data_IF_747466170295
#
_entry.id   IF_747466170295
#
_cell.length_a   1.000
_cell.length_b   1.000
_cell.length_c   1.000
_cell.angle_alpha   90.00
_cell.angle_beta   90.00
_cell.angle_gamma   90.00
#
_symmetry.space_group_name_H-M   'P 1'
#
loop_
_entity.id
_entity.type
_entity.pdbx_description
1 polymer ?
#
# COMPACT_ATOMS: atom_id res chain seq x y z
N UNK A 1 -0.11 3.75 -16.88
CA UNK A 1 0.34 4.17 -16.05
C UNK A 1 0.77 5.92 -15.86
N UNK A 2 0.64 6.33 -14.49
CA UNK A 2 0.34 7.65 -14.08
C UNK A 2 1.82 7.83 -13.21
N UNK A 3 1.72 9.05 -12.86
CA UNK A 3 3.55 9.34 -11.67
C UNK A 3 3.24 9.27 -10.55
N UNK A 4 3.44 7.90 -9.96
CA UNK A 4 3.96 7.49 -8.41
C UNK A 4 4.49 8.24 -7.90
N UNK A 5 4.11 8.18 -6.42
CA UNK A 5 5.17 8.67 -5.86
C UNK A 5 5.89 7.81 -5.09
N UNK A 6 6.10 6.24 -5.17
CA UNK A 6 6.52 5.34 -4.88
C UNK A 6 6.84 4.83 -3.51
N UNK A 7 6.66 6.33 -2.52
CA UNK A 7 6.98 6.02 -1.14
C UNK A 7 5.90 6.98 -0.21
N UNK A 8 4.25 6.57 -0.45
CA UNK A 8 3.60 7.12 0.09
C UNK A 8 2.73 7.07 1.26
N UNK A 9 3.88 6.71 2.44
CA UNK A 9 3.16 6.51 3.67
C UNK A 9 3.08 8.11 4.19
N UNK A 10 2.48 7.97 5.59
CA UNK A 10 1.72 8.98 6.47
C UNK A 10 2.53 10.19 6.35
N UNK A 11 3.95 9.43 6.91
CA UNK A 11 5.02 10.73 7.44
C UNK A 11 5.19 11.78 6.15
N UNK A 12 5.11 11.12 5.14
CA UNK A 12 5.09 12.29 3.53
C UNK A 12 4.13 12.98 3.14
N UNK A 13 3.22 13.16 3.81
CA UNK A 13 2.31 13.72 3.87
C UNK A 13 1.95 15.15 5.36
N UNK A 14 2.20 16.35 4.88
CA UNK A 14 2.37 17.21 5.57
C UNK A 14 0.91 18.08 5.65
N UNK A 15 0.19 18.21 6.57
CA UNK A 15 -1.01 19.01 6.86
C UNK A 15 -0.42 20.41 7.59
N UNK A 16 -0.64 21.91 6.73
CA UNK A 16 -0.75 22.70 7.06
C UNK A 16 -1.48 23.64 8.21
N UNK A 17 -1.38 24.22 8.88
CA UNK A 17 -2.47 25.09 9.90
C UNK A 17 -3.66 26.10 8.93
N UNK A 18 -3.43 25.58 7.89
CA UNK A 18 -4.78 26.17 7.32
C UNK A 18 -5.26 24.76 6.06
N UNK A 19 -5.18 23.60 7.04
CA UNK A 19 -5.32 22.39 5.79
C UNK A 19 -5.38 22.04 4.44
N UNK A 20 -3.68 22.94 4.36
CA UNK A 20 -3.38 22.48 2.90
C UNK A 20 -2.20 21.40 3.01
N UNK A 21 -2.50 19.89 2.31
CA UNK A 21 -2.10 19.16 2.46
C UNK A 21 -0.31 18.71 0.98
N UNK A 22 0.61 19.03 1.78
CA UNK A 22 1.10 18.56 0.81
C UNK A 22 1.69 17.16 0.90
N UNK A 23 2.80 16.40 -0.19
CA UNK A 23 2.91 14.78 -0.29
C UNK A 23 4.47 15.48 -0.71
N UNK A 24 5.46 15.16 0.20
CA UNK A 24 7.08 15.20 0.07
C UNK A 24 7.75 13.92 -0.27
N UNK A 25 8.92 13.80 -0.16
CA UNK A 25 9.98 13.30 -0.67
C UNK A 25 9.68 11.93 -1.50
N UNK A 26 9.99 13.01 -2.68
CA UNK A 26 9.54 12.14 -4.12
C UNK A 26 10.87 11.43 -4.77
N UNK A 27 11.86 10.41 -4.02
CA UNK A 27 12.70 10.22 -4.55
C UNK A 27 12.62 8.86 -5.22
N UNK A 28 11.63 7.82 -4.95
CA UNK A 28 11.27 6.96 -5.25
C UNK A 28 10.40 7.21 -6.80
N UNK A 29 9.81 8.70 -6.81
CA UNK A 29 9.18 8.59 -8.11
C UNK A 29 8.87 7.97 -9.57
N UNK A 30 8.06 7.78 -10.21
CA UNK A 30 8.09 7.20 -11.51
C UNK A 30 6.97 6.79 -12.00
N UNK A 31 7.49 6.79 -13.21
CA UNK A 31 5.71 5.94 -14.20
C UNK A 31 5.40 4.98 -13.64
N UNK A 32 4.23 4.46 -13.03
CA UNK A 32 3.57 3.21 -12.14
C UNK A 32 2.39 3.25 -12.87
N UNK A 33 1.74 2.12 -11.79
CA UNK A 33 0.41 1.93 -11.43
C UNK A 33 0.33 2.49 -10.33
N UNK A 34 -1.08 3.57 -10.38
CA UNK A 34 -1.29 4.22 -8.69
C UNK A 34 -1.67 2.97 -7.81
N UNK A 35 -1.91 1.79 -8.08
CA UNK A 35 -2.18 0.85 -7.07
C UNK A 35 -1.37 0.42 -6.37
N UNK A 36 0.33 0.73 -6.55
CA UNK A 36 1.56 0.78 -6.12
C UNK A 36 1.38 1.63 -4.68
N UNK A 37 0.72 2.91 -5.36
CA UNK A 37 1.16 4.08 -4.01
C UNK A 37 0.22 3.59 -2.77
N UNK A 38 -1.64 3.31 -3.63
CA UNK A 38 -2.21 2.86 -2.42
C UNK A 38 -1.64 2.44 -1.49
N UNK A 39 -1.21 0.67 -2.21
CA UNK A 39 -1.04 -0.76 -1.62
C UNK A 39 0.31 -0.03 -0.13
N UNK A 40 1.11 0.75 -0.63
CA UNK A 40 2.36 1.39 0.20
C UNK A 40 1.29 2.08 1.20
N UNK A 41 0.69 3.25 0.62
CA UNK A 41 -0.56 3.52 1.93
C UNK A 41 -1.03 2.77 3.35
N UNK A 42 -1.68 1.86 2.51
CA UNK A 42 -2.41 1.11 3.27
C UNK A 42 -1.59 -0.03 3.95
N UNK A 43 -0.64 -0.27 3.64
CA UNK A 43 0.18 -1.37 3.78
C UNK A 43 1.20 -0.70 5.54
N UNK A 44 1.30 0.75 5.28
CA UNK A 44 2.09 1.30 5.99
C UNK A 44 1.04 1.73 7.35
N UNK A 45 0.10 1.75 6.88
CA UNK A 45 -0.87 2.75 7.68
C UNK A 45 -1.62 1.64 8.32
N UNK A 46 -1.29 0.01 8.14
CA UNK A 46 -1.70 -0.94 9.16
C UNK A 46 -3.23 -0.97 8.95
N UNK A 47 -3.86 -0.88 7.68
CA UNK A 47 -5.25 -0.63 7.74
C UNK A 47 -5.55 -2.32 7.53
N UNK A 48 -6.81 -2.20 8.20
CA UNK A 48 -7.44 -3.60 7.70
C UNK A 48 -8.34 -3.37 6.23
N UNK A 49 -8.61 -4.64 5.72
CA UNK A 49 -9.20 -5.06 4.32
C UNK A 49 -10.63 -3.69 4.51
N UNK A 50 -11.75 -4.17 5.82
CA UNK A 50 -12.59 -3.31 5.46
C UNK A 50 -12.38 -1.68 5.11
N UNK A 51 -10.97 -0.68 6.07
CA UNK A 51 -10.37 0.44 5.30
C UNK A 51 -9.68 0.58 4.12
N UNK A 52 -8.96 -0.61 4.17
CA UNK A 52 -8.75 -0.11 2.53
C UNK A 52 -9.47 -0.14 1.54
N UNK A 53 -10.66 -0.95 1.45
CA UNK A 53 -11.83 -1.02 1.07
C UNK A 53 -12.39 0.20 0.81
N UNK A 54 -12.37 1.52 2.52
CA UNK A 54 -12.79 2.58 1.91
C UNK A 54 -11.90 3.38 1.53
N UNK A 55 -10.62 3.13 1.98
CA UNK A 55 -9.56 3.76 1.19
C UNK A 55 -9.48 4.05 -0.57
N UNK A 56 -10.12 2.84 -0.82
CA UNK A 56 -10.10 2.70 -2.46
C UNK A 56 -11.77 3.28 -2.80
N UNK A 57 -12.31 3.04 -1.95
CA UNK A 57 -13.78 4.12 -2.51
C UNK A 57 -13.69 5.66 -2.79
N UNK A 58 -13.09 6.34 -1.32
CA UNK A 58 -12.25 7.40 -1.77
C UNK A 58 -11.49 8.02 -2.54
N UNK A 59 -10.53 7.33 -2.89
CA UNK A 59 -9.89 7.66 -3.95
C UNK A 59 -10.59 7.26 -5.53
N UNK A 60 -10.89 6.34 -6.10
CA UNK A 60 -11.66 6.06 -6.73
C UNK A 60 -12.75 6.89 -6.93
N UNK A 61 -13.48 7.55 -5.78
CA UNK A 61 -15.03 7.95 -5.71
C UNK A 61 -16.07 7.82 -6.25
N UNK A 62 -15.91 6.36 -5.90
CA UNK A 62 -17.43 5.35 -6.54
C UNK A 62 -16.82 3.74 -5.75
N UNK A 63 -17.37 3.32 -5.91
CA UNK A 63 -17.52 1.65 -5.21
C UNK A 63 -16.76 1.10 -5.89
N UNK A 64 -15.51 0.44 -6.04
CA UNK A 64 -15.26 -0.23 -7.02
C UNK A 64 -15.99 -1.64 -7.92
N UNK A 65 -15.64 -2.31 -8.71
CA UNK A 65 -16.08 -3.52 -8.88
C UNK A 65 -14.93 -4.58 -8.58
N UNK A 66 -15.58 -5.91 -8.42
CA UNK A 66 -14.22 -7.06 -8.20
C UNK A 66 -13.09 -7.10 -8.82
N UNK A 67 -13.10 -6.90 -10.00
CA UNK A 67 -11.67 -6.58 -10.78
C UNK A 67 -11.06 -5.97 -10.26
N UNK A 68 -11.51 -4.69 -10.20
CA UNK A 68 -10.67 -3.35 -9.87
C UNK A 68 -10.33 -3.45 -8.39
N UNK A 69 -11.05 -4.14 -7.49
CA UNK A 69 -10.99 -4.15 -6.44
C UNK A 69 -10.07 -4.98 -5.90
N UNK A 70 -9.87 -6.14 -6.45
CA UNK A 70 -8.69 -7.42 -6.67
C UNK A 70 -7.38 -6.74 -6.66
N UNK A 71 -7.50 -5.98 -7.69
CA UNK A 71 -6.48 -5.41 -8.42
C UNK A 71 -5.53 -4.55 -7.54
N UNK A 72 -6.25 -3.89 -6.66
CA UNK A 72 -5.79 -2.54 -5.91
C UNK A 72 -5.21 -3.33 -4.32
N UNK A 73 -6.06 -4.42 -4.12
CA UNK A 73 -5.75 -5.55 -2.95
C UNK A 73 -4.77 -6.16 -3.21
N UNK A 74 -4.36 -6.78 -4.36
CA UNK A 74 -3.12 -7.66 -4.82
C UNK A 74 -2.28 -6.91 -4.93
N UNK A 75 -1.97 -5.45 -5.08
CA UNK A 75 -1.02 -4.55 -5.02
C UNK A 75 -0.34 -4.18 -3.29
N UNK A 76 -1.56 -3.84 -2.35
CA UNK A 76 -1.06 -4.12 -0.62
C UNK A 76 -0.22 -5.01 -0.90
N UNK A 77 -0.51 -6.54 -0.92
CA UNK A 77 0.21 -7.75 -1.25
C UNK A 77 1.62 -7.51 -1.47
N UNK A 78 1.50 -7.30 -3.00
CA UNK A 78 2.99 -6.85 -3.77
C UNK A 78 3.88 -5.65 -2.65
N UNK A 79 2.96 -4.61 -2.47
CA UNK A 79 4.23 -3.67 -2.11
C UNK A 79 4.28 -3.91 -0.09
N UNK A 80 3.29 -4.75 0.04
CA UNK A 80 3.88 -5.27 1.64
C UNK A 80 5.16 -6.34 1.27
N UNK A 81 4.84 -7.07 0.63
CA UNK A 81 6.21 -7.85 0.10
C UNK A 81 7.60 -7.20 0.16
N UNK A 82 7.12 -6.25 -1.31
CA UNK A 82 8.42 -5.31 -0.89
C UNK A 82 9.24 -4.62 -0.01
N UNK A 83 8.54 -4.39 1.07
CA UNK A 83 8.94 -3.36 2.13
C UNK A 83 9.34 -4.50 2.74
N UNK A 84 8.85 -5.86 2.99
CA UNK A 84 9.28 -6.81 3.71
C UNK A 84 10.57 -7.44 3.73
N UNK A 85 11.04 -7.58 2.32
CA UNK A 85 11.87 -7.92 2.05
C UNK A 85 13.52 -6.92 2.13
N UNK A 86 13.01 -5.07 2.15
CA UNK A 86 13.76 -4.44 2.48
C UNK A 86 13.66 -4.49 3.93
N UNK A 87 13.02 -4.65 4.84
CA UNK A 87 12.61 -4.80 6.24
C UNK A 87 13.66 -5.74 7.03
N UNK A 88 13.79 -6.87 5.85
CA UNK A 88 15.16 -8.05 5.97
C UNK A 88 16.49 -7.60 5.65
N UNK A 89 16.84 -7.32 4.85
CA UNK A 89 17.82 -6.23 4.38
C UNK A 89 18.33 -5.26 5.63
N UNK A 90 17.37 -5.12 5.77
CA UNK A 90 18.05 -3.03 7.24
C UNK A 90 18.05 -4.11 8.69
N UNK A 91 17.54 -4.95 8.46
CA UNK A 91 17.78 -5.98 9.98
C UNK A 91 19.44 -6.73 10.13
N UNK A 92 19.53 -7.11 8.52
CA UNK A 92 20.75 -7.82 8.28
C UNK A 92 21.74 -6.47 8.53
N UNK A 93 22.01 -5.40 8.46
CA UNK A 93 22.85 -4.51 8.12
C UNK A 93 22.67 -3.96 9.57
N UNK A 94 21.79 -4.34 10.65
CA UNK A 94 22.21 -3.84 12.08
C UNK A 94 21.27 -2.72 12.28
N UNK A 95 19.93 -2.41 11.03
CA UNK A 95 19.31 -0.98 11.07
C UNK A 95 17.22 -1.63 11.60
N UNK A 96 17.32 -2.60 12.89
CA UNK A 96 15.80 -2.68 12.55
C UNK A 96 14.95 -1.75 12.44
N UNK A 97 14.05 -2.41 11.76
CA UNK A 97 12.75 -1.57 11.44
C UNK A 97 11.25 -1.68 12.24
N UNK A 98 11.46 -2.32 13.93
CA UNK A 98 10.53 -2.31 14.30
C UNK A 98 9.47 -3.23 13.63
N UNK A 99 8.33 -3.00 14.08
CA UNK A 99 6.99 -3.83 14.32
C UNK A 99 6.25 -3.70 12.78
N UNK A 100 7.01 -3.12 11.81
CA UNK A 100 6.92 -2.72 10.60
C UNK A 100 7.25 -4.19 9.66
N UNK A 101 8.31 -4.60 10.34
CA UNK A 101 8.80 -6.01 9.51
C UNK A 101 7.45 -7.22 10.08
N UNK A 102 6.63 -7.27 10.46
CA UNK A 102 5.78 -8.60 11.61
C UNK A 102 4.76 -7.65 10.33
N UNK A 103 4.24 -6.60 10.35
CA UNK A 103 3.26 -5.69 9.84
C UNK A 103 3.12 -6.43 8.43
N UNK A 104 4.47 -6.02 7.79
CA UNK A 104 4.30 -6.21 6.30
C UNK A 104 4.01 -7.99 5.87
N UNK A 105 4.59 -8.81 6.71
CA UNK A 105 4.91 -9.99 6.51
C UNK A 105 3.26 -10.20 6.33
N UNK A 106 2.95 -10.05 7.63
CA UNK A 106 1.33 -10.06 7.84
C UNK A 106 0.42 -9.48 6.76
N UNK A 107 0.59 -8.68 6.09
CA UNK A 107 -0.30 -7.98 4.93
C UNK A 107 0.04 -8.61 4.08
N UNK A 108 1.35 -8.99 3.39
CA UNK A 108 1.63 -9.88 2.64
C UNK A 108 0.66 -11.65 2.50
N UNK A 109 0.39 -11.92 3.48
CA UNK A 109 -0.08 -13.18 3.48
C UNK A 109 -1.64 -12.73 3.44
N UNK A 110 -1.69 -12.06 4.16
CA UNK A 110 -3.46 -11.68 4.27
C UNK A 110 -4.09 -10.93 3.33
N UNK A 111 -3.42 -9.88 2.33
CA UNK A 111 -4.30 -9.67 1.11
C UNK A 111 -3.78 -10.33 0.23
N UNK A 112 -2.46 -10.82 -0.03
CA UNK A 112 -2.48 -12.05 -1.10
C UNK A 112 -3.46 -13.45 -0.96
N UNK A 113 -3.73 -13.46 0.12
CA UNK A 113 -4.39 -14.96 0.23
C UNK A 113 -6.06 -13.94 -0.58
N UNK A 114 -6.61 -13.25 -0.10
CA UNK A 114 -7.64 -12.39 -0.11
C UNK A 114 -7.72 -12.58 -1.70
N UNK A 115 -6.24 -11.62 -2.12
CA UNK A 115 -6.48 -11.35 -4.38
C UNK A 115 -6.56 -12.67 -4.74
N UNK A 116 -6.37 -14.03 -4.62
CA UNK A 116 -6.41 -14.99 -4.51
C UNK A 116 -7.37 -15.73 -4.90
N UNK A 117 -8.52 -15.76 -3.94
CA UNK A 117 -9.68 -15.63 -3.78
C UNK A 117 -10.61 -15.08 -4.65
N UNK A 118 -10.21 -13.79 -4.76
CA UNK A 118 -11.15 -13.10 -5.51
C UNK A 118 -10.48 -13.13 -7.02
N UNK A 119 -9.73 -13.60 -7.56
CA UNK A 119 -9.19 -14.33 -8.59
C UNK A 119 -10.37 -15.76 -9.36
N UNK A 120 -9.74 -16.18 -8.18
CA UNK A 120 -10.29 -17.64 -8.22
C UNK A 120 -12.09 -17.58 -8.20
N UNK A 121 -12.79 -16.85 -7.77
CA UNK A 121 -13.95 -16.87 -7.78
C UNK A 121 -14.59 -16.50 -8.82
N UNK A 122 -13.88 -15.85 -9.74
CA UNK A 122 -14.47 -15.26 -10.86
C UNK A 122 -14.68 -16.13 -12.09
N UNK A 123 -14.24 -17.41 -11.92
CA UNK A 123 -14.11 -18.72 -12.87
C UNK A 123 -16.00 -18.78 -13.39
#
# INVERSE_FOLDING_TARGET
>A
RVLCHGDSYSPNFLLSEQEEMSLIDWEYSGMGDPAGDLGTFIGCSNYSVEQAEKVLEIYLQEVPDTKTKRHYLAYVAVTSYYWFLWALFQESVGKPVGEFLYTWYRFTRQYGQLSLELYLGEK
#
